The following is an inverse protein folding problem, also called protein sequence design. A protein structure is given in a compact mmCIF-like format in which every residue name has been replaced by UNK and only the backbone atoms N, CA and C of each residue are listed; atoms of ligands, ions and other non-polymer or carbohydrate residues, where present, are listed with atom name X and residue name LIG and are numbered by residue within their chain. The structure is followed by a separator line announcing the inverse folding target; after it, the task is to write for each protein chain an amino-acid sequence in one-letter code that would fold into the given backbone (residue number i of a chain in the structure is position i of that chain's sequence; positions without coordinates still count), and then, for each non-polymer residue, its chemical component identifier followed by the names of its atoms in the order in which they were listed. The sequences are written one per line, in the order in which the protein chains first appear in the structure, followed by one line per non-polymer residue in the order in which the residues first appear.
data_IF_164624924780
#
_entry.id   IF_164624924780
#
_cell.length_a   1.000
_cell.length_b   1.000
_cell.length_c   1.000
_cell.angle_alpha   90.00
_cell.angle_beta   90.00
_cell.angle_gamma   90.00
#
_symmetry.space_group_name_H-M   'P 1'
#
loop_
_entity.id
_entity.type
_entity.pdbx_description
1 polymer ?
#
# COMPACT_ATOMS: atom_id res chain seq x y z
N UNK A 1 -24.28 -33.53 -2.30
CA UNK A 1 -23.42 -33.83 -1.40
C UNK A 1 -23.20 -32.26 -0.91
N UNK A 2 -23.60 -31.80 0.26
CA UNK A 2 -23.55 -30.46 0.62
C UNK A 2 -22.35 -30.18 1.35
N UNK A 3 -21.61 -28.97 0.34
CA UNK A 3 -20.52 -28.29 0.86
C UNK A 3 -20.16 -27.82 2.10
N UNK A 4 -19.45 -27.99 3.01
CA UNK A 4 -19.49 -28.11 4.50
C UNK A 4 -17.74 -27.62 4.28
N UNK A 5 -17.94 -25.99 3.96
CA UNK A 5 -16.85 -25.20 3.46
C UNK A 5 -16.56 -24.12 4.80
N UNK A 6 -15.86 -24.29 6.15
CA UNK A 6 -15.03 -23.73 6.82
C UNK A 6 -15.99 -22.62 7.33
N UNK A 7 -16.08 -23.24 8.62
CA UNK A 7 -16.03 -22.06 10.08
C UNK A 7 -14.98 -20.76 10.06
N UNK A 8 -15.54 -19.99 10.26
CA UNK A 8 -14.40 -18.79 10.17
C UNK A 8 -13.06 -19.27 11.52
N UNK A 9 -11.72 -19.22 10.42
CA UNK A 9 -10.38 -18.84 10.91
C UNK A 9 -10.52 -17.69 11.67
N UNK A 10 -10.64 -17.08 12.72
CA UNK A 10 -10.77 -15.75 12.99
C UNK A 10 -9.58 -15.07 13.20
N UNK A 11 -8.19 -16.00 13.65
CA UNK A 11 -6.98 -15.02 13.53
C UNK A 11 -6.41 -14.61 12.06
N UNK A 12 -6.90 -15.46 10.89
CA UNK A 12 -6.42 -15.08 9.76
C UNK A 12 -7.08 -13.48 9.81
N UNK A 13 -8.25 -13.05 9.86
CA UNK A 13 -8.83 -11.96 9.33
C UNK A 13 -8.45 -10.63 10.49
N UNK A 14 -7.66 -11.47 11.69
CA UNK A 14 -7.07 -10.11 12.69
C UNK A 14 -5.98 -9.98 12.33
N UNK A 15 -5.32 -10.76 11.81
CA UNK A 15 -4.08 -10.44 11.14
C UNK A 15 -3.74 -9.80 10.06
N UNK A 16 -4.77 -9.55 8.93
CA UNK A 16 -5.17 -9.02 7.61
C UNK A 16 -5.04 -7.73 7.85
N UNK A 17 -6.29 -7.32 9.05
CA UNK A 17 -6.56 -5.87 8.95
C UNK A 17 -5.47 -5.18 10.10
N UNK A 18 -4.68 -5.74 10.73
CA UNK A 18 -3.40 -5.26 11.15
C UNK A 18 -2.06 -4.93 9.99
N UNK A 19 -2.19 -6.13 8.50
CA UNK A 19 -1.17 -5.43 7.69
C UNK A 19 -1.99 -4.57 6.69
N UNK A 20 -3.41 -4.58 6.73
CA UNK A 20 -3.92 -3.80 5.83
C UNK A 20 -3.85 -1.50 6.57
N UNK A 21 -4.06 -1.89 7.89
CA UNK A 21 -3.72 -0.67 8.80
C UNK A 21 -1.97 -0.48 8.81
N UNK A 22 -1.04 -1.24 8.52
CA UNK A 22 0.30 -0.81 8.78
C UNK A 22 0.81 -0.20 6.93
N UNK A 23 0.13 -1.28 6.38
CA UNK A 23 0.31 -0.77 4.67
C UNK A 23 -0.44 0.33 4.57
N UNK A 24 -1.16 1.11 5.08
CA UNK A 24 -2.21 2.35 4.95
C UNK A 24 -1.43 3.48 5.48
N UNK A 25 -0.77 3.12 6.41
CA UNK A 25 -0.07 3.84 7.60
C UNK A 25 1.71 4.51 6.62
N UNK A 26 1.99 3.65 5.98
CA UNK A 26 3.03 3.59 4.99
C UNK A 26 3.01 4.42 4.43
N UNK A 27 1.50 3.98 3.51
CA UNK A 27 1.72 5.01 2.22
C UNK A 27 1.57 6.55 2.50
N UNK A 28 0.87 7.18 4.09
CA UNK A 28 0.55 8.16 4.23
C UNK A 28 2.02 8.59 5.12
N UNK A 29 2.52 7.95 5.91
CA UNK A 29 4.01 8.06 6.36
C UNK A 29 4.46 8.60 5.20
N UNK A 30 5.27 7.81 4.19
CA UNK A 30 5.70 7.82 2.99
C UNK A 30 5.56 9.19 2.08
N UNK A 31 4.23 9.63 1.97
CA UNK A 31 3.72 10.79 1.90
C UNK A 31 4.58 12.04 2.11
N UNK A 32 4.08 12.09 3.98
CA UNK A 32 4.39 12.71 4.64
C UNK A 32 6.06 13.07 4.38
N UNK A 33 6.76 11.85 4.55
CA UNK A 33 8.21 12.27 5.13
C UNK A 33 8.95 12.92 3.29
N UNK A 34 8.34 12.37 2.14
CA UNK A 34 8.74 12.86 1.02
C UNK A 34 8.28 14.30 1.34
N UNK A 35 7.01 14.91 1.41
CA UNK A 35 6.71 16.46 1.70
C UNK A 35 7.84 16.72 2.89
N UNK A 36 7.88 16.86 4.00
CA UNK A 36 8.76 17.15 4.81
C UNK A 36 10.47 17.52 3.88
N UNK A 37 10.58 16.55 3.51
CA UNK A 37 12.03 16.58 3.06
C UNK A 37 12.54 17.75 1.63
N UNK A 38 11.27 18.38 1.14
CA UNK A 38 11.57 18.88 -0.04
C UNK A 38 11.10 20.29 0.87
N UNK A 39 10.87 20.73 1.91
CA UNK A 39 10.03 21.62 2.61
C UNK A 39 8.77 22.11 1.82
N UNK A 40 7.87 20.84 1.35
CA UNK A 40 6.72 21.61 0.66
C UNK A 40 5.34 21.04 1.78
N UNK A 41 4.17 22.40 1.76
CA UNK A 41 3.35 22.18 2.48
C UNK A 41 2.44 21.47 2.10
N UNK A 42 1.86 20.01 3.36
CA UNK A 42 0.96 19.02 3.00
C UNK A 42 -0.73 19.90 2.65
N UNK A 43 -1.07 20.57 1.40
CA UNK A 43 -2.03 21.11 1.21
C UNK A 43 -3.21 19.76 1.13
N UNK A 44 -4.22 20.04 0.48
CA UNK A 44 -5.91 19.25 0.34
C UNK A 44 -5.21 18.63 -0.79
N UNK A 45 -4.75 18.59 -1.79
CA UNK A 45 -4.37 18.03 -3.04
C UNK A 45 -3.91 16.50 -2.82
N UNK A 46 -2.38 16.79 -1.60
CA UNK A 46 -1.57 15.94 -0.97
C UNK A 46 -2.05 14.92 -0.40
N UNK A 47 -3.29 15.35 0.41
CA UNK A 47 -4.10 14.77 1.81
C UNK A 47 -5.19 13.91 0.44
N UNK A 48 -5.73 14.79 -0.15
CA UNK A 48 -6.42 14.17 -0.79
C UNK A 48 -6.14 12.43 -2.44
N UNK A 49 -4.36 12.59 -2.30
CA UNK A 49 -3.50 11.68 -3.60
C UNK A 49 -3.26 10.50 -2.20
N UNK A 50 -2.72 10.93 -1.13
CA UNK A 50 -2.72 10.26 -0.06
C UNK A 50 -4.12 8.95 0.04
N UNK A 51 -4.83 9.42 0.27
CA UNK A 51 -6.59 9.06 0.44
C UNK A 51 -6.93 8.18 -0.09
N UNK A 52 -6.58 8.59 -1.51
CA UNK A 52 -7.27 8.14 -2.80
C UNK A 52 -5.60 6.71 -3.24
N UNK A 53 -4.56 7.10 -2.85
CA UNK A 53 -3.89 5.85 -2.93
C UNK A 53 -3.86 4.71 -1.87
N UNK A 54 -4.33 5.07 -0.39
CA UNK A 54 -4.47 3.79 0.46
C UNK A 54 -5.76 3.25 0.02
N UNK A 55 -7.07 4.11 -0.62
CA UNK A 55 -8.31 3.26 -1.17
C UNK A 55 -7.67 1.98 -2.22
N UNK A 56 -7.21 2.97 -3.19
CA UNK A 56 -6.71 2.17 -4.65
C UNK A 56 -5.77 0.79 -4.34
N UNK A 57 -4.79 1.12 -3.11
CA UNK A 57 -4.05 0.68 -2.73
C UNK A 57 -4.66 -0.97 -2.32
N UNK A 58 -5.09 -0.82 -1.39
CA UNK A 58 -6.04 -1.67 -0.42
C UNK A 58 -7.02 -2.38 -1.51
N UNK A 59 -7.91 -1.39 -2.32
CA UNK A 59 -8.90 -2.17 -3.06
C UNK A 59 -8.41 -3.37 -3.80
N UNK A 60 -6.95 -2.77 -4.81
CA UNK A 60 -6.32 -3.67 -5.74
C UNK A 60 -5.18 -5.19 -4.59
N UNK A 61 -5.04 -4.69 -3.21
CA UNK A 61 -5.03 -5.93 -2.43
C UNK A 61 -6.10 -6.75 -2.02
N UNK A 62 -6.97 -6.43 -1.79
CA UNK A 62 -7.72 -7.25 -1.77
C UNK A 62 -8.02 -8.14 -2.99
N UNK A 63 -8.28 -7.35 -4.22
CA UNK A 63 -8.40 -7.88 -5.39
C UNK A 63 -7.62 -9.07 -5.97
N UNK A 64 -6.32 -8.70 -5.57
CA UNK A 64 -5.25 -9.86 -5.48
C UNK A 64 -5.00 -10.94 -4.24
N UNK A 65 -5.88 -10.68 -3.69
CA UNK A 65 -5.82 -11.47 -2.84
C UNK A 65 -4.15 -11.58 -1.48
N UNK A 66 -4.27 -10.20 -1.36
CA UNK A 66 -2.88 -10.21 -0.99
C UNK A 66 -2.99 -10.22 0.94
N UNK A 67 -3.54 -10.36 1.02
CA UNK A 67 -3.90 -10.97 2.45
C UNK A 67 -4.20 -11.45 3.34
N UNK A 68 -4.48 -12.68 1.91
CA UNK A 68 -5.10 -14.38 2.06
C UNK A 68 -3.99 -15.23 2.36
N UNK A 69 -3.12 -15.20 2.15
CA UNK A 69 -2.15 -16.28 2.06
C UNK A 69 -0.46 -16.48 2.54
N UNK A 70 -0.16 -15.15 3.62
CA UNK A 70 0.98 -14.90 3.89
C UNK A 70 2.13 -16.24 3.99
N UNK A 71 1.18 -17.33 4.70
CA UNK A 71 2.33 -17.88 5.06
C UNK A 71 2.95 -19.22 4.60
N UNK A 72 2.41 -19.07 2.98
CA UNK A 72 3.17 -20.38 2.51
C UNK A 72 3.76 -19.83 0.89
N UNK A 73 3.57 -18.48 0.68
CA UNK A 73 3.96 -17.46 -0.22
C UNK A 73 5.66 -17.36 -0.42
N UNK A 74 6.52 -17.62 -0.86
CA UNK A 74 7.84 -16.91 -1.13
C UNK A 74 7.84 -15.20 -1.29
N UNK A 75 9.08 -14.76 -0.50
CA UNK A 75 8.85 -13.37 -0.53
C UNK A 75 9.28 -12.39 -1.54
N UNK A 76 9.80 -13.19 -2.64
CA UNK A 76 9.85 -12.71 -4.19
C UNK A 76 8.68 -12.22 -4.53
N UNK A 77 7.55 -13.60 -4.45
CA UNK A 77 6.09 -13.40 -5.17
C UNK A 77 5.63 -12.25 -4.70
N UNK A 78 5.12 -12.07 -3.13
CA UNK A 78 4.81 -10.91 -2.72
C UNK A 78 5.53 -9.86 -2.87
N UNK A 79 6.64 -9.70 -2.74
CA UNK A 79 7.05 -8.39 -3.45
C UNK A 79 6.92 -7.88 -4.47
N UNK A 80 6.42 -8.58 -6.15
CA UNK A 80 6.52 -8.44 -6.93
C UNK A 80 4.65 -8.19 -7.00
N UNK A 81 3.75 -8.70 -6.60
CA UNK A 81 2.10 -8.66 -6.11
C UNK A 81 2.39 -6.95 -5.82
N UNK A 82 2.93 -7.11 -4.72
CA UNK A 82 3.09 -5.29 -3.97
C UNK A 82 3.43 -4.90 -4.74
N UNK A 83 4.58 -4.82 -5.63
CA UNK A 83 4.66 -3.43 -6.66
C UNK A 83 4.07 -3.43 -7.55
N UNK A 84 3.03 -4.39 -8.27
CA UNK A 84 2.03 -4.67 -8.97
C UNK A 84 0.85 -3.78 -8.60
N UNK A 85 0.89 -3.98 -7.58
CA UNK A 85 -0.28 -3.07 -6.64
C UNK A 85 -0.09 -1.60 -6.27
N UNK A 86 0.94 -1.91 -6.27
CA UNK A 86 1.31 -0.03 -6.46
C UNK A 86 1.64 0.67 -7.85
N UNK A 87 1.73 0.49 -8.41
CA UNK A 87 1.91 0.70 -10.04
C UNK A 87 0.71 0.57 -10.83
N UNK A 88 -0.50 -0.25 -10.39
CA UNK A 88 -2.00 -0.24 -10.76
C UNK A 88 -2.57 1.33 -10.09
N UNK A 89 -2.25 1.21 -8.31
CA UNK A 89 -2.56 2.49 -8.00
C UNK A 89 -2.06 3.41 -8.37
N UNK A 90 -0.88 3.77 -8.58
CA UNK A 90 -0.25 4.95 -9.34
C UNK A 90 -0.64 5.36 -10.65
N UNK A 91 -0.93 4.46 -11.64
CA UNK A 91 -1.23 4.55 -12.93
C UNK A 91 -3.00 5.43 -12.81
N UNK A 92 -3.72 4.55 -11.66
CA UNK A 92 -5.12 5.65 -11.64
C UNK A 92 -4.93 6.83 -10.89
N UNK A 93 -3.65 7.14 -10.03
CA UNK A 93 -3.80 7.70 -9.76
C UNK A 93 -3.08 9.11 -10.73
N UNK A 94 -2.66 8.47 -11.63
CA UNK A 94 -1.80 9.75 -12.85
C UNK A 94 -3.25 9.54 -13.65
N UNK A 95 -3.70 8.67 -13.68
CA UNK A 95 -5.29 9.40 -14.56
C UNK A 95 -6.07 10.14 -14.08
N UNK A 96 -6.70 10.24 -12.74
CA UNK A 96 -7.11 11.02 -12.17
C UNK A 96 -6.37 12.39 -12.09
N UNK A 97 -5.03 12.54 -11.63
CA UNK A 97 -4.82 13.66 -11.39
C UNK A 97 -4.62 14.69 -12.87
N UNK A 98 -4.30 13.91 -13.99
CA UNK A 98 -4.37 13.96 -15.61
C UNK A 98 -5.81 15.09 -15.72
N UNK A 99 -7.31 14.30 -15.42
CA UNK A 99 -8.20 14.32 -15.62
C UNK A 99 -8.91 15.64 -14.91
N UNK A 100 -8.32 15.52 -13.65
CA UNK A 100 -8.40 16.49 -12.49
C UNK A 100 -7.56 17.67 -12.52
N UNK A 101 -6.67 17.93 -13.76
CA UNK A 101 -5.59 19.03 -14.00
C UNK A 101 -5.32 19.49 -12.61
N UNK A 102 -4.94 18.80 -11.98
CA UNK A 102 -4.41 18.87 -10.31
C UNK A 102 -2.32 18.69 -10.64
N UNK A 103 -1.84 18.41 -11.96
CA UNK A 103 -0.53 18.32 -12.01
C UNK A 103 0.14 19.60 -11.47
N UNK A 104 -0.70 20.85 -11.60
CA UNK A 104 0.05 22.24 -11.30
C UNK A 104 0.17 22.35 -10.00
N UNK A 105 -0.29 21.80 -8.67
CA UNK A 105 -0.61 21.85 -7.69
C UNK A 105 0.47 20.65 -6.98
N UNK A 106 0.99 19.88 -7.79
CA UNK A 106 2.08 19.07 -6.73
C UNK A 106 3.27 19.04 -7.62
N UNK A 107 4.63 19.00 -6.30
CA UNK A 107 5.41 19.31 -6.50
C UNK A 107 6.25 17.60 -7.08
N UNK A 108 6.79 18.14 -8.66
CA UNK A 108 6.95 16.65 -9.01
C UNK A 108 8.10 15.83 -8.46
N UNK A 109 9.02 16.35 -8.00
CA UNK A 109 10.14 15.72 -6.84
C UNK A 109 9.59 15.18 -5.87
N UNK A 110 8.60 16.14 -4.92
CA UNK A 110 7.59 14.85 -3.76
C UNK A 110 7.33 14.12 -4.39
N UNK A 111 6.31 14.36 -5.22
CA UNK A 111 5.52 13.16 -5.88
C UNK A 111 6.15 11.41 -6.48
N UNK A 112 7.19 12.04 -6.96
CA UNK A 112 8.16 10.82 -7.56
C UNK A 112 9.18 10.41 -6.29
N UNK A 113 9.43 11.06 -5.79
CA UNK A 113 10.00 10.19 -4.10
C UNK A 113 8.99 9.46 -3.70
N UNK A 114 8.07 10.06 -3.40
CA UNK A 114 7.21 8.90 -2.73
C UNK A 114 6.49 7.73 -3.13
N UNK A 115 6.37 7.76 -4.88
CA UNK A 115 6.24 6.90 -6.01
C UNK A 115 7.31 5.64 -5.26
N UNK A 116 8.42 6.33 -5.44
CA UNK A 116 9.38 5.06 -5.45
C UNK A 116 10.28 4.78 -4.74
N UNK A 117 9.59 5.49 -3.13
CA UNK A 117 9.50 5.20 -1.88
C UNK A 117 8.86 4.56 -1.13
N UNK A 118 7.60 4.23 -1.61
CA UNK A 118 6.30 3.19 -1.09
C UNK A 118 6.61 2.49 -1.06
N UNK A 119 6.88 1.45 -2.56
CA UNK A 119 7.11 0.23 -2.43
C UNK A 119 8.14 -0.37 -2.00
N UNK A 120 9.41 0.43 -1.62
CA UNK A 120 10.41 -0.13 -0.69
C UNK A 120 9.74 -0.30 0.95
N UNK A 121 9.26 0.60 1.08
CA UNK A 121 8.76 0.38 2.30
C UNK A 121 8.11 -0.51 2.58
N UNK A 122 6.91 -0.84 1.43
CA UNK A 122 5.91 -2.04 2.45
C UNK A 122 6.62 -3.29 1.91
N UNK A 123 7.75 -3.72 0.92
CA UNK A 123 8.42 -4.85 0.92
C UNK A 123 9.14 -5.10 2.40
N UNK A 124 9.89 -3.64 2.86
CA UNK A 124 10.66 -3.77 3.78
C UNK A 124 9.85 -3.93 4.93
N UNK A 125 8.17 -3.59 5.47
CA UNK A 125 7.46 -4.06 6.20
C UNK A 125 7.45 -5.41 6.39
N UNK A 126 7.37 -6.53 5.34
CA UNK A 126 7.03 -7.62 4.75
C UNK A 126 7.89 -8.45 5.16
N UNK A 127 9.46 -7.94 4.91
CA UNK A 127 10.77 -8.44 5.46
C UNK A 127 10.97 -8.40 6.92
N UNK A 128 10.75 -7.54 7.71
CA UNK A 128 10.45 -7.09 9.17
C UNK A 128 9.51 -7.94 9.59
N UNK A 129 8.55 -8.00 9.12
CA UNK A 129 7.39 -8.65 9.62
C UNK A 129 7.63 -10.47 9.80
N UNK A 130 7.95 -10.60 8.59
CA UNK A 130 8.21 -12.27 8.44
C UNK A 130 10.20 -12.74 9.76
N UNK A 131 10.80 -11.35 9.57
CA UNK A 131 11.49 -11.72 10.80
C UNK A 131 11.28 -11.78 11.98
N UNK A 132 10.22 -10.80 12.40
CA UNK A 132 9.57 -11.30 13.87
C UNK A 132 9.04 -12.21 13.98
N UNK A 133 8.24 -12.76 13.42
CA UNK A 133 7.83 -13.26 13.74
C UNK A 133 8.15 -15.14 13.21
N UNK A 134 9.25 -15.07 12.74
CA UNK A 134 10.18 -15.87 13.01
C UNK A 134 10.82 -16.51 13.89
N UNK A 135 11.22 -15.16 15.44
CA UNK A 135 11.70 -15.26 16.38
C UNK A 135 10.96 -15.73 17.41
N UNK A 136 9.52 -15.61 17.09
CA UNK A 136 8.70 -16.33 17.95
C UNK A 136 8.24 -17.52 18.14
#
# INVERSE_FOLDING_TARGET
MPYRKGMLRPHAGELSIFHRMLDASIILVALWASAQSYGVALGVHYALAGVLAVVGFLFFAEWQGLYGSWRAEPIRREAWTITSIWLLTVCVLLVLGFFGKASIQFSRVTILAWMLATPVLLVGERVLLRYLLRQF
#
